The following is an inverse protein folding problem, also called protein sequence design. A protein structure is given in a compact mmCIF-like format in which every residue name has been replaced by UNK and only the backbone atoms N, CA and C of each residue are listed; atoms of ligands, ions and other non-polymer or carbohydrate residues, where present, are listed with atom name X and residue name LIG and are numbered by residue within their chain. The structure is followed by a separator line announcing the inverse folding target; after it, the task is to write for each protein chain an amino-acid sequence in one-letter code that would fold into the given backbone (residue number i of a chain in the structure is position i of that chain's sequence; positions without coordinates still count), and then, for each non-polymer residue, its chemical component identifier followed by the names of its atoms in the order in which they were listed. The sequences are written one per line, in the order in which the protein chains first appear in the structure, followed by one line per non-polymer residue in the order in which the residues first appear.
data_IF_698860441955
#
_entry.id   IF_698860441955
#
_cell.length_a   1.000
_cell.length_b   1.000
_cell.length_c   1.000
_cell.angle_alpha   90.00
_cell.angle_beta   90.00
_cell.angle_gamma   90.00
#
_symmetry.space_group_name_H-M   'P 1'
#
loop_
_entity.id
_entity.type
_entity.pdbx_description
1 polymer ?
#
# COMPACT_ATOMS: atom_id res chain seq x y z
N UNK A 1 -7.31 -19.96 13.17
CA UNK A 1 -6.87 -18.51 14.31
C UNK A 1 -6.86 -17.46 13.78
N UNK A 2 -6.13 -17.09 13.31
CA UNK A 2 -5.71 -16.15 12.26
C UNK A 2 -6.84 -15.95 11.02
N UNK A 3 -7.09 -16.66 10.52
CA UNK A 3 -8.28 -16.79 9.88
C UNK A 3 -9.59 -16.04 9.84
N UNK A 4 -9.60 -16.74 11.03
CA UNK A 4 -10.74 -16.24 12.15
C UNK A 4 -10.83 -14.66 12.56
N UNK A 5 -9.63 -14.36 12.58
CA UNK A 5 -9.37 -13.02 12.77
C UNK A 5 -9.56 -12.28 11.87
N UNK A 6 -8.80 -12.34 10.60
CA UNK A 6 -8.76 -11.95 9.56
C UNK A 6 -10.35 -11.62 9.22
N UNK A 7 -10.81 -12.77 9.02
CA UNK A 7 -12.80 -13.14 8.56
C UNK A 7 -13.59 -12.10 9.18
N UNK A 8 -13.18 -11.89 10.78
CA UNK A 8 -13.79 -10.86 11.51
C UNK A 8 -13.21 -9.89 11.31
N UNK A 9 -12.26 -8.93 11.26
CA UNK A 9 -11.85 -7.52 10.73
C UNK A 9 -12.45 -7.37 8.97
N UNK A 10 -12.39 -8.30 8.22
CA UNK A 10 -12.82 -7.84 6.74
C UNK A 10 -14.67 -7.52 7.06
N UNK A 11 -15.61 -8.23 8.03
CA UNK A 11 -16.91 -8.51 8.33
C UNK A 11 -16.64 -6.61 8.95
N UNK A 12 -15.98 -6.79 9.85
CA UNK A 12 -16.40 -5.09 10.77
C UNK A 12 -15.78 -4.43 9.91
N UNK A 13 -14.74 -4.19 9.02
CA UNK A 13 -14.12 -3.05 8.59
C UNK A 13 -15.55 -2.82 6.82
N UNK A 14 -15.95 -4.08 6.58
CA UNK A 14 -17.51 -4.15 5.31
C UNK A 14 -18.48 -3.39 6.08
N UNK A 15 -18.94 -3.58 7.40
CA UNK A 15 -20.28 -2.58 8.05
C UNK A 15 -19.90 -1.52 7.98
N UNK A 16 -18.37 -1.45 8.36
CA UNK A 16 -18.38 0.27 8.75
C UNK A 16 -18.47 1.14 7.52
N UNK A 17 -18.18 0.40 6.25
CA UNK A 17 -18.19 1.17 5.49
C UNK A 17 -19.30 0.71 4.18
N UNK A 18 -19.76 -0.04 4.11
CA UNK A 18 -21.27 -0.44 3.03
C UNK A 18 -22.41 -0.17 3.54
N UNK A 19 -22.59 0.45 5.16
CA UNK A 19 -24.15 0.01 5.70
C UNK A 19 -24.65 1.52 5.77
N UNK A 20 -24.43 2.75 5.48
CA UNK A 20 -25.61 3.83 5.15
C UNK A 20 -24.74 4.46 4.87
N UNK A 21 -25.54 6.12 4.01
CA UNK A 21 -25.06 6.85 2.98
C UNK A 21 -24.64 7.99 3.54
N UNK A 22 -24.64 8.42 4.85
CA UNK A 22 -24.52 9.68 5.87
C UNK A 22 -23.65 8.95 6.83
N UNK A 23 -22.02 10.01 6.68
CA UNK A 23 -20.88 10.24 7.43
C UNK A 23 -21.56 9.90 8.81
N UNK A 24 -22.34 10.60 9.91
CA UNK A 24 -22.49 10.88 10.79
C UNK A 24 -23.42 9.59 11.53
N UNK A 25 -24.16 9.09 10.80
CA UNK A 25 -24.83 8.05 10.87
C UNK A 25 -24.23 6.77 11.37
N UNK A 26 -22.97 6.92 10.19
CA UNK A 26 -21.58 5.91 10.33
C UNK A 26 -20.98 5.56 11.89
N UNK A 27 -20.67 7.22 12.24
CA UNK A 27 -20.26 7.15 13.48
C UNK A 27 -21.09 6.49 14.77
N UNK A 28 -22.29 7.41 14.39
CA UNK A 28 -22.94 6.62 15.80
C UNK A 28 -22.59 5.37 16.19
N UNK A 29 -23.41 4.85 14.91
CA UNK A 29 -23.45 3.11 14.85
C UNK A 29 -22.13 2.62 15.38
N UNK A 30 -21.54 3.32 14.91
CA UNK A 30 -19.93 2.41 15.49
C UNK A 30 -19.40 2.52 16.53
N UNK A 31 -19.50 4.10 17.29
CA UNK A 31 -19.36 3.89 18.46
C UNK A 31 -20.02 3.33 19.57
N UNK A 32 -21.52 2.92 19.33
CA UNK A 32 -22.50 1.77 19.93
C UNK A 32 -22.06 0.82 19.92
N UNK A 33 -21.51 -0.11 18.74
CA UNK A 33 -21.01 -0.96 18.23
C UNK A 33 -19.81 -1.94 19.00
N UNK A 34 -19.23 -0.45 18.55
CA UNK A 34 -17.25 -0.52 19.11
C UNK A 34 -16.55 -1.46 20.25
N UNK A 35 -17.54 -1.23 21.42
CA UNK A 35 -17.15 -2.09 22.74
C UNK A 35 -17.51 -3.82 22.66
N UNK A 36 -18.59 -3.93 22.23
CA UNK A 36 -19.39 -5.49 21.92
C UNK A 36 -18.19 -6.57 20.78
N UNK A 37 -17.43 -5.37 19.56
CA UNK A 37 -16.85 -5.85 18.48
C UNK A 37 -15.41 -5.84 19.29
N UNK A 38 -14.43 -5.14 20.45
CA UNK A 38 -13.26 -5.12 21.25
C UNK A 38 -13.28 -6.14 21.75
N UNK A 39 -14.80 -6.55 23.08
CA UNK A 39 -15.00 -8.23 23.86
C UNK A 39 -14.74 -9.12 22.75
N UNK A 40 -15.08 -9.40 21.77
CA UNK A 40 -15.03 -10.54 20.80
C UNK A 40 -13.64 -10.68 20.19
N UNK A 41 -13.18 -9.76 19.61
CA UNK A 41 -11.72 -9.53 19.36
C UNK A 41 -10.73 -10.12 20.33
N UNK A 42 -10.99 -9.61 21.88
CA UNK A 42 -10.62 -9.97 23.03
C UNK A 42 -10.68 -11.65 23.07
N UNK A 43 -11.41 -12.08 23.34
CA UNK A 43 -11.81 -13.75 23.77
C UNK A 43 -11.70 -14.68 22.60
N UNK A 44 -11.61 -13.74 21.59
CA UNK A 44 -10.42 -14.63 20.20
C UNK A 44 -9.26 -14.44 20.24
N UNK A 45 -8.38 -13.85 20.89
CA UNK A 45 -7.24 -13.61 20.66
C UNK A 45 -6.63 -13.99 22.35
N UNK A 46 -7.24 -14.68 23.26
CA UNK A 46 -7.04 -15.68 24.33
C UNK A 46 -6.14 -16.69 24.63
N UNK A 47 -6.11 -17.34 23.29
CA UNK A 47 -4.73 -18.50 22.83
C UNK A 47 -3.45 -18.35 22.05
N UNK A 48 -3.83 -17.09 21.27
CA UNK A 48 -2.87 -16.43 20.63
C UNK A 48 -1.88 -15.54 21.31
N UNK A 49 -0.63 -16.39 21.81
CA UNK A 49 0.75 -16.20 21.86
C UNK A 49 0.87 -15.57 20.89
N UNK A 50 1.61 -14.33 20.67
CA UNK A 50 2.50 -14.46 19.53
C UNK A 50 3.85 -14.68 19.85
N UNK A 51 4.30 -14.89 19.34
CA UNK A 51 5.51 -16.22 19.05
C UNK A 51 6.58 -14.77 19.10
N UNK A 52 7.08 -14.55 20.11
CA UNK A 52 8.14 -13.08 20.38
C UNK A 52 9.48 -13.94 20.17
N UNK A 53 9.67 -13.82 18.27
CA UNK A 53 10.61 -13.72 18.28
C UNK A 53 11.63 -12.66 18.39
N UNK A 54 12.61 -12.78 18.98
CA UNK A 54 13.59 -11.80 20.02
C UNK A 54 14.48 -11.25 18.45
N UNK A 55 14.72 -12.39 17.40
CA UNK A 55 15.23 -11.66 16.04
C UNK A 55 14.38 -10.77 15.66
N UNK A 56 13.39 -10.41 15.44
CA UNK A 56 12.30 -9.76 15.05
C UNK A 56 12.79 -8.01 15.84
N UNK A 57 12.28 -8.00 17.14
CA UNK A 57 12.69 -6.67 17.63
C UNK A 57 14.11 -6.58 17.54
N UNK A 58 15.14 -7.23 17.40
CA UNK A 58 16.72 -7.17 16.95
C UNK A 58 16.62 -6.07 15.92
N UNK A 59 15.92 -6.82 14.32
CA UNK A 59 16.32 -6.47 13.72
C UNK A 59 15.48 -4.97 13.12
N UNK A 60 14.53 -5.20 14.28
CA UNK A 60 13.61 -3.64 13.95
C UNK A 60 14.41 -2.49 14.63
N UNK A 61 15.03 -3.16 15.84
CA UNK A 61 15.78 -1.88 16.81
C UNK A 61 17.04 -1.48 15.38
N UNK A 62 18.10 -2.53 15.06
CA UNK A 62 18.97 -2.07 14.11
C UNK A 62 18.45 -1.43 13.26
N UNK A 63 17.06 -1.11 12.36
CA UNK A 63 16.39 -0.50 11.38
C UNK A 63 16.49 0.70 12.24
N UNK A 64 15.63 0.77 13.35
CA UNK A 64 14.91 2.27 13.78
C UNK A 64 16.18 3.07 14.00
N UNK A 65 17.30 2.59 14.28
CA UNK A 65 18.49 3.39 14.90
C UNK A 65 19.11 4.47 14.00
N UNK A 66 18.46 4.17 12.73
CA UNK A 66 18.61 5.23 11.58
C UNK A 66 17.51 5.91 10.97
N UNK A 67 16.41 5.17 11.43
CA UNK A 67 15.35 5.31 10.95
C UNK A 67 14.64 6.89 12.44
N UNK A 68 15.02 6.90 13.43
CA UNK A 68 15.02 8.17 14.41
C UNK A 68 15.29 9.35 14.79
N UNK A 69 16.85 9.68 13.85
CA UNK A 69 17.43 10.69 14.13
C UNK A 69 16.58 12.00 13.39
N UNK A 70 15.55 12.10 12.72
CA UNK A 70 14.67 13.10 12.63
C UNK A 70 13.77 12.48 11.63
N UNK A 71 12.29 12.28 12.27
CA UNK A 71 11.14 11.98 11.03
C UNK A 71 10.84 12.69 9.83
N UNK A 72 11.20 14.22 10.47
CA UNK A 72 11.41 15.08 9.14
C UNK A 72 13.07 14.18 7.80
N UNK A 73 13.79 13.73 8.10
CA UNK A 73 15.01 12.94 7.84
C UNK A 73 14.39 12.24 6.68
N UNK A 74 13.60 11.32 7.46
CA UNK A 74 12.81 9.96 6.84
C UNK A 74 11.77 10.78 5.46
N UNK A 75 11.08 11.81 5.90
CA UNK A 75 10.10 12.20 5.03
C UNK A 75 10.90 12.58 4.05
N UNK A 76 12.42 13.51 4.06
CA UNK A 76 12.63 14.09 2.76
C UNK A 76 13.35 13.25 2.15
N UNK A 77 14.15 12.03 2.39
CA UNK A 77 14.64 11.05 1.80
C UNK A 77 13.45 9.82 1.01
N UNK A 78 12.51 9.71 1.69
CA UNK A 78 11.71 9.07 1.15
C UNK A 78 10.33 9.69 -0.21
N UNK A 79 10.14 11.02 0.26
CA UNK A 79 9.80 12.18 -0.69
C UNK A 79 10.92 12.92 -2.05
N UNK A 80 12.72 12.24 -1.59
CA UNK A 80 13.73 12.59 -2.17
C UNK A 80 13.16 11.96 -4.00
N UNK A 81 13.30 12.78 -4.92
CA UNK A 81 13.08 12.27 -5.79
C UNK A 81 14.21 11.54 -6.63
N UNK A 82 15.41 12.11 -6.37
CA UNK A 82 17.06 11.52 -7.13
C UNK A 82 16.97 10.13 -6.82
N UNK A 83 16.62 9.35 -5.77
CA UNK A 83 17.22 8.29 -5.07
C UNK A 83 16.00 7.02 -5.20
N UNK A 84 14.82 6.77 -6.22
CA UNK A 84 13.99 6.05 -6.01
C UNK A 84 14.01 4.68 -6.26
N UNK A 85 14.88 3.98 -5.53
CA UNK A 85 14.90 2.81 -6.44
C UNK A 85 14.51 1.43 -5.54
N UNK A 86 13.44 0.88 -5.56
CA UNK A 86 12.80 -0.34 -5.03
C UNK A 86 13.86 -1.30 -5.44
N UNK A 87 14.40 -2.69 -5.03
CA UNK A 87 14.66 -3.45 -5.12
C UNK A 87 13.93 -4.75 -4.81
N UNK A 88 13.17 -5.57 -5.33
CA UNK A 88 12.14 -6.39 -5.62
C UNK A 88 12.75 -7.94 -5.00
N UNK A 89 13.49 -8.51 -3.96
CA UNK A 89 14.00 -9.83 -3.55
C UNK A 89 13.03 -10.67 -3.49
N UNK A 90 11.55 -10.28 -3.20
CA UNK A 90 10.44 -11.87 -3.07
C UNK A 90 9.25 -10.67 -2.86
N UNK A 91 8.63 -11.35 -3.96
CA UNK A 91 7.22 -10.99 -4.31
C UNK A 91 5.72 -11.74 -3.84
N UNK A 92 5.10 -10.92 -3.62
CA UNK A 92 3.75 -12.48 -2.88
C UNK A 92 2.73 -11.91 -3.91
N UNK A 93 2.53 -12.73 -5.37
CA UNK A 93 1.35 -12.91 -6.14
C UNK A 93 -0.14 -13.57 -5.95
N UNK A 94 -1.18 -13.08 -5.98
CA UNK A 94 -2.30 -14.34 -6.10
C UNK A 94 -2.57 -14.64 -7.57
N UNK A 95 -2.28 -16.16 -7.57
CA UNK A 95 -2.13 -16.76 -8.74
C UNK A 95 -3.62 -17.63 -8.50
N UNK A 96 -4.12 -17.74 -9.54
CA UNK A 96 -5.55 -19.13 -8.90
C UNK A 96 -6.25 -18.87 -7.51
N UNK A 97 -6.33 -17.81 -7.22
CA UNK A 97 -7.20 -17.95 -5.85
C UNK A 97 -6.06 -18.02 -4.85
N UNK A 98 -4.88 -18.36 -5.32
CA UNK A 98 -4.07 -19.03 -4.05
C UNK A 98 -2.75 -18.11 -3.94
N UNK A 99 -1.98 -17.43 -2.76
CA UNK A 99 -1.15 -16.60 -2.87
C UNK A 99 0.27 -17.32 -2.74
N UNK A 100 0.76 -16.78 -3.77
CA UNK A 100 2.45 -17.70 -4.51
C UNK A 100 3.25 -16.67 -4.00
N UNK A 101 4.20 -17.36 -3.38
CA UNK A 101 5.65 -16.21 -2.84
C UNK A 101 6.56 -16.76 -4.22
N UNK A 102 7.26 -15.70 -4.73
CA UNK A 102 7.93 -15.57 -5.77
C UNK A 102 9.15 -15.08 -5.58
N UNK A 103 10.52 -15.61 -5.82
CA UNK A 103 11.50 -15.70 -5.21
C UNK A 103 12.52 -15.84 -6.86
N UNK A 104 12.04 -16.33 -7.07
CA UNK A 104 12.90 -16.56 -8.59
C UNK A 104 12.90 -14.98 -9.10
N UNK A 105 14.13 -14.28 -9.84
CA UNK A 105 14.85 -13.24 -10.33
C UNK A 105 13.41 -12.82 -11.44
N UNK A 106 13.42 -13.62 -12.57
CA UNK A 106 12.60 -13.95 -13.79
C UNK A 106 11.11 -13.38 -13.55
N UNK A 107 10.90 -14.18 -12.75
CA UNK A 107 9.45 -14.36 -12.43
C UNK A 107 8.89 -13.07 -11.26
N UNK A 108 9.72 -12.09 -10.45
CA UNK A 108 9.80 -11.37 -9.91
C UNK A 108 9.57 -9.98 -10.99
N UNK A 109 10.40 -10.08 -11.88
CA UNK A 109 10.44 -9.34 -12.87
C UNK A 109 9.09 -8.90 -13.76
N UNK A 110 8.78 -10.44 -14.26
CA UNK A 110 7.34 -10.57 -14.51
C UNK A 110 6.15 -10.22 -14.02
N UNK A 111 5.60 -10.67 -12.66
CA UNK A 111 4.80 -9.77 -11.86
C UNK A 111 4.92 -8.73 -11.54
N UNK A 112 5.79 -7.65 -11.48
CA UNK A 112 6.41 -6.23 -11.23
C UNK A 112 5.70 -5.46 -12.51
N UNK A 113 5.89 -6.15 -14.07
CA UNK A 113 6.05 -5.53 -14.95
C UNK A 113 4.08 -5.53 -14.97
N UNK A 114 3.42 -6.91 -15.15
CA UNK A 114 2.23 -6.95 -15.05
C UNK A 114 1.36 -6.34 -14.29
N UNK A 115 1.72 -6.00 -12.67
CA UNK A 115 1.21 -5.44 -11.59
C UNK A 115 1.23 -3.47 -12.47
N UNK A 116 2.33 -3.24 -12.11
CA UNK A 116 2.40 -1.61 -12.59
C UNK A 116 2.29 -1.60 -14.10
N UNK A 117 2.13 -1.92 -14.82
CA UNK A 117 1.66 -1.52 -16.25
C UNK A 117 0.26 -1.51 -16.74
N UNK A 118 -0.74 -1.66 -15.37
CA UNK A 118 -1.73 -2.32 -15.51
C UNK A 118 -2.37 -0.98 -14.09
N UNK A 119 -1.57 -0.70 -13.30
CA UNK A 119 -2.08 0.44 -11.97
C UNK A 119 -2.19 1.70 -13.03
N UNK A 120 -1.71 2.39 -14.06
CA UNK A 120 -2.02 3.37 -14.92
C UNK A 120 -3.28 3.14 -15.72
N UNK A 121 -4.44 3.51 -15.43
CA UNK A 121 -5.33 3.50 -16.56
C UNK A 121 -4.92 4.03 -17.49
N UNK A 122 -5.10 3.64 -19.15
CA UNK A 122 -5.18 4.44 -20.27
C UNK A 122 -5.96 5.90 -19.69
N UNK A 123 -4.94 6.33 -20.58
CA UNK A 123 -5.73 8.17 -20.41
C UNK A 123 -7.28 8.09 -20.76
N UNK A 124 -8.20 8.38 -20.14
CA UNK A 124 -9.66 9.03 -20.97
C UNK A 124 -9.57 9.53 -21.93
N UNK A 125 -8.46 10.90 -21.70
CA UNK A 125 -8.56 11.61 -22.56
C UNK A 125 -7.36 11.25 -23.53
N UNK A 126 -7.38 10.89 -24.76
CA UNK A 126 -6.25 10.81 -26.04
C UNK A 126 -6.11 12.27 -26.41
N UNK A 127 -5.07 12.75 -26.27
CA UNK A 127 -4.55 14.00 -26.56
C UNK A 127 -3.71 14.05 -27.86
N UNK A 128 -4.51 14.24 -29.22
CA UNK A 128 -4.05 14.02 -30.38
C UNK A 128 -2.41 15.23 -30.91
N UNK A 129 -2.09 16.44 -29.90
CA UNK A 129 -1.36 17.51 -30.13
C UNK A 129 -0.95 17.97 -28.63
N UNK A 130 0.33 17.86 -28.61
CA UNK A 130 1.05 19.09 -27.13
C UNK A 130 0.11 20.22 -26.64
N UNK A 131 -0.24 20.82 -27.91
CA UNK A 131 -1.18 22.04 -27.39
C UNK A 131 -2.36 21.55 -26.67
N UNK A 132 -2.80 20.29 -26.84
CA UNK A 132 -4.18 20.19 -25.68
C UNK A 132 -4.13 19.75 -24.41
N UNK A 133 -2.83 19.55 -24.36
CA UNK A 133 -1.95 19.13 -22.95
C UNK A 133 -2.74 20.34 -22.02
N UNK A 134 -2.77 20.10 -20.94
CA UNK A 134 -3.31 21.02 -19.53
C UNK A 134 -1.65 21.62 -19.34
N UNK A 135 -1.59 23.15 -19.14
CA UNK A 135 -0.61 24.25 -19.25
C UNK A 135 0.88 23.20 -18.25
N UNK A 136 0.49 22.21 -17.26
CA UNK A 136 1.61 21.86 -16.54
C UNK A 136 2.28 21.16 -17.33
N UNK A 137 1.83 20.22 -18.55
CA UNK A 137 2.84 19.25 -19.11
C UNK A 137 2.77 19.82 -20.32
N UNK A 138 1.97 20.82 -21.16
CA UNK A 138 2.71 21.33 -22.23
C UNK A 138 4.23 22.04 -21.99
N UNK A 139 4.18 22.36 -20.65
CA UNK A 139 6.25 22.90 -20.50
C UNK A 139 6.83 21.92 -20.65
N UNK A 140 6.28 20.85 -19.93
CA UNK A 140 7.36 19.28 -19.38
C UNK A 140 7.50 18.82 -21.05
N UNK A 141 6.53 18.82 -21.80
CA UNK A 141 6.74 18.00 -22.99
C UNK A 141 7.07 19.06 -24.76
N UNK A 142 7.13 20.34 -24.02
CA UNK A 142 7.76 21.31 -25.10
C UNK A 142 9.22 20.80 -25.79
N UNK A 143 9.36 20.41 -27.12
CA UNK A 143 10.56 20.06 -27.83
C UNK A 143 11.26 21.31 -27.36
N UNK A 144 12.51 21.08 -27.31
CA UNK A 144 14.24 21.34 -26.99
C UNK A 144 14.26 21.98 -28.28
N UNK A 145 14.53 23.20 -28.02
CA UNK A 145 14.51 23.69 -29.39
C UNK A 145 16.16 23.30 -30.25
N UNK A 146 16.91 22.90 -28.67
CA UNK A 146 18.48 22.79 -29.53
C UNK A 146 18.84 21.66 -29.42
N UNK A 147 17.95 20.35 -30.44
CA UNK A 147 18.94 19.07 -30.57
C UNK A 147 19.50 19.60 -32.21
N UNK A 148 20.07 20.48 -32.10
CA UNK A 148 20.99 20.23 -33.28
C UNK A 148 21.59 18.59 -34.05
N UNK A 149 21.46 18.59 -34.96
CA UNK A 149 22.02 16.99 -36.14
C UNK A 149 22.73 16.83 -35.26
#
# INVERSE_FOLDING_TARGET
MLIAINKFLDRLLFKLITSQPSRPAQISKMINSLPTQLTLLKSLLVDYTIPIYNSIEYYTALRDEHFSTTLGSFISSALSVEHRSIVFDRVLVVIDSKPTLLTDLLDIKQAAIKHFQSVVTPPLVQYSSTDSFPPRWQRAYTPISDIDS
#
